data_IF_876257939564
#
_entry.id   IF_876257939564
#
_cell.length_a   1.000
_cell.length_b   1.000
_cell.length_c   1.000
_cell.angle_alpha   90.00
_cell.angle_beta   90.00
_cell.angle_gamma   90.00
#
_symmetry.space_group_name_H-M   'P 1'
#
loop_
_entity.id
_entity.type
_entity.pdbx_description
1 polymer ?
#
# COMPACT_ATOMS: atom_id res chain seq x y z
N UNK A 1 -30.84 11.49 -1.19
CA UNK A 1 -30.94 12.54 -0.68
C UNK A 1 -29.54 13.11 -1.67
N UNK A 2 -29.84 14.29 -2.33
CA UNK A 2 -29.27 14.80 -3.75
C UNK A 2 -27.78 15.71 -3.28
N UNK A 3 -26.54 15.87 -3.93
CA UNK A 3 -25.41 16.48 -3.73
C UNK A 3 -24.58 16.51 -3.18
N UNK A 4 -23.34 15.98 -3.04
CA UNK A 4 -22.16 16.29 -2.23
C UNK A 4 -21.10 15.12 -3.17
N UNK A 5 -20.94 15.66 -4.30
CA UNK A 5 -19.46 15.52 -5.10
C UNK A 5 -19.24 16.37 -5.86
N UNK A 6 -19.67 17.56 -6.40
CA UNK A 6 -19.24 18.67 -6.79
C UNK A 6 -17.63 19.11 -6.95
N UNK A 7 -16.94 18.75 -8.08
CA UNK A 7 -15.65 19.04 -8.48
C UNK A 7 -15.23 20.19 -7.73
N UNK A 8 -14.06 19.87 -6.70
CA UNK A 8 -13.34 21.18 -6.27
C UNK A 8 -12.40 20.90 -7.76
N UNK A 9 -12.86 21.11 -9.32
CA UNK A 9 -11.65 21.56 -10.22
C UNK A 9 -11.15 23.31 -9.54
N UNK A 10 -9.91 23.44 -9.17
CA UNK A 10 -9.69 24.28 -8.63
C UNK A 10 -9.11 25.03 -10.28
N UNK A 11 -10.48 25.90 -10.73
CA UNK A 11 -9.86 26.84 -11.79
C UNK A 11 -8.75 27.72 -10.72
N UNK A 12 -7.23 27.86 -11.07
CA UNK A 12 -6.62 28.81 -10.36
C UNK A 12 -6.58 29.37 -12.11
N UNK A 13 -7.41 29.91 -12.97
CA UNK A 13 -6.41 30.77 -14.15
C UNK A 13 -5.87 31.99 -13.48
N UNK A 14 -4.95 31.56 -13.80
CA UNK A 14 -3.67 32.66 -13.54
C UNK A 14 -2.53 32.40 -14.58
N UNK A 15 -2.25 32.70 -15.41
CA UNK A 15 -0.90 33.21 -16.11
C UNK A 15 -0.35 31.94 -16.52
N UNK A 16 -0.36 30.46 -16.01
CA UNK A 16 0.35 29.40 -16.10
C UNK A 16 0.18 28.56 -18.12
N UNK A 17 0.60 28.46 -18.76
CA UNK A 17 0.53 27.60 -19.73
C UNK A 17 -0.04 26.42 -19.36
N UNK A 18 -1.07 26.65 -19.60
CA UNK A 18 -2.19 25.42 -19.37
C UNK A 18 -2.84 24.21 -20.54
N UNK A 19 -2.42 23.14 -20.00
CA UNK A 19 -3.10 22.17 -20.88
C UNK A 19 -4.21 21.51 -20.68
N UNK A 20 -5.30 21.45 -21.48
CA UNK A 20 -6.67 20.48 -21.12
C UNK A 20 -6.49 19.56 -21.98
N UNK A 21 -7.30 18.28 -21.73
CA UNK A 21 -7.55 17.36 -22.72
C UNK A 21 -9.45 16.79 -21.48
N UNK A 22 -10.12 16.70 -22.91
CA UNK A 22 -11.07 16.19 -22.41
C UNK A 22 -11.31 14.61 -23.64
N UNK A 23 -11.25 13.68 -23.16
CA UNK A 23 -11.84 12.36 -23.75
C UNK A 23 -13.15 11.31 -23.19
N UNK A 24 -13.55 10.99 -24.05
CA UNK A 24 -15.13 10.39 -24.30
C UNK A 24 -15.03 9.16 -25.02
N UNK A 25 -15.26 7.99 -24.34
CA UNK A 25 -15.46 6.41 -25.05
C UNK A 25 -17.35 5.97 -24.96
N UNK A 26 -17.79 5.69 -25.93
CA UNK A 26 -19.44 5.25 -25.80
C UNK A 26 -19.04 3.89 -26.19
N UNK A 27 -19.56 2.66 -25.75
CA UNK A 27 -19.68 1.25 -26.18
C UNK A 27 -20.74 0.68 -25.97
N UNK A 28 -21.32 0.33 -26.89
CA UNK A 28 -22.51 -1.06 -26.97
C UNK A 28 -21.93 -2.25 -27.67
N UNK A 29 -22.08 -3.34 -26.40
CA UNK A 29 -21.95 -4.74 -26.41
C UNK A 29 -23.17 -5.42 -26.47
N UNK A 30 -23.40 -6.53 -27.40
CA UNK A 30 -24.70 -7.19 -27.72
C UNK A 30 -23.86 -8.62 -27.82
N UNK A 31 -23.97 -9.98 -26.69
CA UNK A 31 -23.69 -11.05 -26.04
C UNK A 31 -24.18 -12.18 -27.25
N UNK A 32 -23.60 -12.65 -28.00
CA UNK A 32 -24.10 -13.27 -29.44
C UNK A 32 -25.12 -14.83 -28.10
N UNK A 33 -24.39 -15.25 -27.11
CA UNK A 33 -25.21 -16.19 -26.15
C UNK A 33 -26.44 -15.26 -25.38
N UNK A 34 -27.11 -14.60 -25.59
CA UNK A 34 -28.23 -13.66 -24.58
C UNK A 34 -27.91 -12.56 -25.88
N UNK A 35 -28.88 -12.68 -26.64
CA UNK A 35 -29.56 -11.83 -27.51
C UNK A 35 -30.40 -10.33 -26.93
N UNK A 36 -30.88 -10.71 -25.35
CA UNK A 36 -31.42 -9.57 -24.77
C UNK A 36 -30.91 -8.87 -24.19
N UNK A 37 -29.33 -9.56 -23.61
CA UNK A 37 -28.53 -8.51 -22.57
C UNK A 37 -27.71 -7.34 -23.27
N UNK A 38 -28.16 -6.19 -23.56
CA UNK A 38 -27.51 -4.99 -23.83
C UNK A 38 -26.56 -4.88 -22.54
N UNK A 39 -25.78 -4.48 -22.90
CA UNK A 39 -24.39 -3.54 -22.18
C UNK A 39 -24.28 -2.26 -22.86
N UNK A 40 -24.00 -1.39 -21.90
CA UNK A 40 -23.77 0.23 -22.31
C UNK A 40 -22.30 0.36 -21.48
N UNK A 41 -21.40 1.20 -22.29
CA UNK A 41 -20.15 1.62 -21.55
C UNK A 41 -19.99 2.96 -22.51
N UNK A 42 -19.97 3.97 -20.54
CA UNK A 42 -19.85 5.13 -21.29
C UNK A 42 -17.68 5.55 -20.25
N UNK A 43 -16.95 6.65 -20.57
CA UNK A 43 -15.86 7.10 -19.86
C UNK A 43 -15.60 8.73 -20.60
N UNK A 44 -15.79 9.20 -19.45
CA UNK A 44 -15.14 10.46 -19.10
C UNK A 44 -13.80 10.48 -19.07
N UNK A 45 -12.91 10.96 -19.75
CA UNK A 45 -11.89 11.82 -18.66
C UNK A 45 -11.33 13.07 -19.49
N UNK A 46 -10.91 13.94 -18.29
CA UNK A 46 -10.37 15.11 -18.09
C UNK A 46 -9.05 15.62 -17.44
N UNK A 47 -8.87 15.69 -18.26
CA UNK A 47 -7.15 15.88 -17.81
C UNK A 47 -6.67 17.10 -17.55
N UNK A 48 -5.91 17.91 -16.88
CA UNK A 48 -5.67 19.16 -16.77
C UNK A 48 -4.12 19.20 -16.03
N UNK A 49 -3.31 20.27 -16.58
CA UNK A 49 -2.27 20.24 -16.30
C UNK A 49 -1.87 21.89 -16.24
N UNK A 50 -0.97 22.14 -15.17
CA UNK A 50 -0.93 23.67 -15.03
C UNK A 50 0.85 23.60 -14.88
N UNK A 51 1.32 24.69 -15.30
CA UNK A 51 2.71 24.89 -15.32
C UNK A 51 2.62 26.27 -13.95
N UNK A 52 2.29 26.38 -12.94
CA UNK A 52 2.23 27.57 -12.22
C UNK A 52 3.62 28.57 -12.40
N UNK A 53 4.53 27.86 -11.74
CA UNK A 53 6.12 28.37 -12.25
C UNK A 53 6.79 27.50 -12.65
N UNK A 54 8.26 27.60 -13.18
CA UNK A 54 8.86 26.88 -13.67
C UNK A 54 9.77 26.24 -12.83
N UNK A 55 9.22 26.16 -11.48
CA UNK A 55 9.45 24.95 -10.37
C UNK A 55 8.23 24.45 -9.81
N UNK A 56 7.33 24.57 -10.15
CA UNK A 56 5.78 24.27 -9.55
C UNK A 56 5.26 23.48 -10.69
N UNK A 57 4.51 22.50 -10.22
CA UNK A 57 3.18 21.97 -11.36
C UNK A 57 2.10 21.65 -10.73
N UNK A 58 1.05 21.52 -11.36
CA UNK A 58 -0.11 21.09 -10.94
C UNK A 58 -0.68 20.47 -11.55
N UNK A 59 -0.92 19.06 -11.71
CA UNK A 59 -1.90 18.11 -12.65
C UNK A 59 -3.20 17.31 -11.96
N UNK A 60 -4.17 18.05 -12.63
CA UNK A 60 -5.42 17.31 -12.57
C UNK A 60 -6.09 16.46 -13.13
N UNK A 61 -6.71 15.10 -12.77
CA UNK A 61 -7.36 14.19 -13.63
C UNK A 61 -8.50 13.74 -13.02
N UNK A 62 -9.67 13.77 -14.25
CA UNK A 62 -11.32 13.08 -13.30
C UNK A 62 -11.34 12.20 -14.29
N UNK A 63 -11.21 11.09 -13.70
CA UNK A 63 -12.22 10.03 -14.80
C UNK A 63 -13.40 9.76 -14.14
N UNK A 64 -14.75 9.59 -15.14
CA UNK A 64 -16.12 8.92 -14.78
C UNK A 64 -16.08 7.74 -15.72
N UNK A 65 -16.57 7.04 -15.33
CA UNK A 65 -17.11 5.52 -16.18
C UNK A 65 -18.74 5.05 -15.23
N UNK A 66 -19.20 4.65 -16.42
CA UNK A 66 -20.36 3.77 -15.68
C UNK A 66 -20.54 2.87 -17.01
N UNK A 67 -21.10 1.87 -16.60
CA UNK A 67 -21.37 0.57 -17.12
C UNK A 67 -23.05 -0.28 -16.47
N UNK A 68 -23.91 -0.01 -17.52
CA UNK A 68 -25.40 -0.29 -17.34
C UNK A 68 -26.14 -1.45 -18.07
N UNK A 69 -26.41 -1.77 -17.99
CA UNK A 69 -27.81 -3.23 -18.72
C UNK A 69 -28.16 -4.17 -17.69
N UNK A 70 -29.02 -5.00 -17.94
CA UNK A 70 -29.82 -5.87 -17.43
C UNK A 70 -29.21 -6.06 -15.98
N UNK A 71 -28.29 -6.86 -15.57
CA UNK A 71 -27.80 -7.49 -14.95
C UNK A 71 -27.11 -6.40 -13.94
N UNK A 72 -26.27 -5.89 -13.68
CA UNK A 72 -25.65 -4.61 -13.10
C UNK A 72 -25.24 -3.52 -13.51
N UNK A 73 -25.81 -2.62 -12.83
CA UNK A 73 -25.03 -1.35 -13.26
C UNK A 73 -23.89 -0.56 -12.23
N UNK A 74 -22.87 -0.26 -13.14
CA UNK A 74 -21.76 0.07 -11.80
C UNK A 74 -21.29 1.44 -12.18
N UNK A 75 -21.29 2.16 -11.34
CA UNK A 75 -20.61 3.51 -11.54
C UNK A 75 -19.42 3.87 -10.84
N UNK A 76 -18.08 4.39 -11.56
CA UNK A 76 -16.77 4.81 -10.94
C UNK A 76 -16.34 6.50 -11.04
N UNK A 77 -16.13 6.77 -9.72
CA UNK A 77 -15.69 8.17 -10.08
C UNK A 77 -13.71 8.36 -9.43
N UNK A 78 -13.27 8.48 -10.46
CA UNK A 78 -11.66 8.68 -10.02
C UNK A 78 -11.22 10.05 -10.33
N UNK A 79 -11.13 11.12 -9.15
CA UNK A 79 -10.26 12.14 -9.38
C UNK A 79 -9.19 12.03 -8.66
N UNK A 80 -8.00 12.41 -9.12
CA UNK A 80 -6.54 12.51 -8.57
C UNK A 80 -5.70 14.09 -8.82
N UNK A 81 -5.03 14.30 -7.79
CA UNK A 81 -4.47 15.43 -8.19
C UNK A 81 -3.34 15.19 -7.68
N UNK A 82 -2.15 15.65 -8.84
CA UNK A 82 -0.51 15.68 -8.21
C UNK A 82 -0.04 17.54 -8.63
N UNK A 83 0.25 17.49 -7.24
CA UNK A 83 1.56 18.75 -6.90
C UNK A 83 2.79 18.74 -7.00
N UNK A 84 3.79 19.32 -7.63
CA UNK A 84 5.18 18.94 -8.09
C UNK A 84 5.72 20.25 -7.25
N UNK A 85 6.91 20.15 -7.08
CA UNK A 85 7.72 21.52 -6.77
C UNK A 85 9.36 20.54 -6.66
N UNK A 86 9.93 21.54 -8.08
CA UNK A 86 11.26 21.10 -8.78
C UNK A 86 11.85 22.06 -8.47
N UNK A 87 12.90 22.27 -7.86
CA UNK A 87 13.89 23.21 -7.99
C UNK A 87 15.57 22.88 -7.85
N UNK A 88 16.41 23.33 -7.30
CA UNK A 88 17.78 23.18 -7.31
C UNK A 88 18.39 22.50 -5.82
N UNK A 89 17.35 22.80 -5.06
CA UNK A 89 17.65 22.56 -3.34
C UNK A 89 16.79 21.17 -3.07
N UNK A 90 15.38 21.23 -3.72
CA UNK A 90 14.31 19.98 -3.17
C UNK A 90 13.53 19.51 -4.39
N UNK A 91 13.00 18.59 -4.21
CA UNK A 91 11.91 18.01 -4.96
C UNK A 91 10.79 17.71 -3.80
N UNK A 92 9.75 18.39 -4.31
CA UNK A 92 8.54 17.87 -3.61
C UNK A 92 7.12 17.45 -4.36
N UNK A 93 6.39 16.38 -3.60
CA UNK A 93 5.76 15.89 -4.60
C UNK A 93 4.34 15.23 -4.05
N UNK A 94 3.21 16.06 -4.16
CA UNK A 94 1.85 15.31 -3.60
C UNK A 94 1.33 14.94 -4.47
N UNK A 95 0.67 13.98 -4.29
CA UNK A 95 -0.44 13.00 -4.74
C UNK A 95 -1.69 12.42 -4.26
N UNK A 96 -2.48 12.35 -4.80
CA UNK A 96 -3.76 12.19 -3.95
C UNK A 96 -5.01 12.00 -4.77
N UNK A 97 -5.36 11.04 -4.57
CA UNK A 97 -6.69 10.18 -5.48
C UNK A 97 -8.12 9.67 -4.25
N UNK A 98 -9.24 9.93 -5.29
CA UNK A 98 -10.12 9.16 -4.68
C UNK A 98 -10.58 8.43 -5.54
N UNK A 99 -11.39 7.04 -5.49
CA UNK A 99 -11.94 6.17 -5.91
C UNK A 99 -13.22 6.02 -5.32
N UNK A 100 -14.50 6.40 -6.37
CA UNK A 100 -15.77 5.73 -5.33
C UNK A 100 -16.27 4.98 -6.60
N UNK A 101 -16.61 3.58 -5.93
CA UNK A 101 -17.59 2.60 -7.06
C UNK A 101 -18.94 2.13 -6.28
N UNK A 102 -19.73 2.23 -7.05
CA UNK A 102 -21.06 2.41 -6.85
C UNK A 102 -21.57 1.31 -7.71
N UNK A 103 -22.38 0.37 -7.04
CA UNK A 103 -23.11 -0.99 -7.53
C UNK A 103 -24.60 -1.08 -7.20
N UNK A 104 -25.08 -1.34 -8.35
CA UNK A 104 -27.05 -1.43 -8.34
C UNK A 104 -26.66 -3.11 -7.61
N UNK A 105 -26.00 -4.17 -7.35
CA UNK A 105 -25.77 -5.09 -6.62
C UNK A 105 -25.13 -5.64 -5.25
N UNK A 106 -24.39 -4.89 -5.61
CA UNK A 106 -23.27 -5.12 -4.23
C UNK A 106 -23.04 -3.68 -3.99
N UNK A 107 -22.35 -3.45 -2.41
CA UNK A 107 -21.86 -2.47 -1.70
C UNK A 107 -21.58 -1.31 -2.69
N UNK A 108 -21.55 -0.21 -2.34
CA UNK A 108 -20.73 0.61 -2.54
C UNK A 108 -19.45 0.64 -1.67
N UNK A 109 -18.14 1.03 -2.68
CA UNK A 109 -16.68 0.88 -2.32
C UNK A 109 -16.12 2.37 -2.24
N UNK A 110 -15.39 2.90 -1.13
CA UNK A 110 -14.88 4.41 -1.18
C UNK A 110 -13.17 4.11 -1.02
N UNK A 111 -12.38 4.13 -1.83
CA UNK A 111 -11.28 4.50 -1.31
C UNK A 111 -10.59 5.54 -1.47
N UNK A 112 -9.48 6.30 -0.36
CA UNK A 112 -9.23 7.49 -0.37
C UNK A 112 -7.47 7.25 -0.44
N UNK A 113 -6.51 8.15 -0.85
CA UNK A 113 -5.33 8.28 -1.06
C UNK A 113 -4.73 9.46 -0.85
N UNK A 114 -3.16 9.55 -0.40
CA UNK A 114 -2.73 10.48 -0.65
C UNK A 114 -0.92 10.08 -0.10
N UNK A 115 0.11 11.22 -0.53
CA UNK A 115 0.94 10.74 -0.16
C UNK A 115 2.12 11.96 -0.65
N UNK A 116 2.82 12.37 0.11
CA UNK A 116 3.85 13.83 0.23
C UNK A 116 5.41 12.83 0.29
N UNK A 117 5.56 12.94 -0.62
CA UNK A 117 7.18 12.88 -0.62
C UNK A 117 8.00 13.88 -0.93
N UNK A 118 9.08 14.34 -0.28
CA UNK A 118 10.42 15.35 -0.39
C UNK A 118 11.31 14.65 -0.33
N UNK A 119 12.39 15.44 -0.94
CA UNK A 119 13.52 14.80 -1.23
C UNK A 119 14.67 15.92 -1.62
N UNK A 120 15.73 16.25 -0.80
CA UNK A 120 16.56 16.94 -1.03
C UNK A 120 17.34 16.84 -2.44
N UNK A 121 17.56 17.67 -3.75
CA UNK A 121 18.36 17.96 -4.99
C UNK A 121 19.14 18.93 -5.08
N UNK A 122 19.94 19.20 -3.66
CA UNK A 122 21.50 20.04 -3.61
C UNK A 122 22.65 18.72 -3.99
N UNK A 123 23.46 19.65 -4.81
CA UNK A 123 24.33 18.68 -6.01
C UNK A 123 25.97 18.69 -4.98
N UNK A 124 25.81 19.18 -3.68
CA UNK A 124 27.10 19.36 -3.10
C UNK A 124 27.67 17.91 -2.45
N UNK A 125 28.65 17.75 -2.90
CA UNK A 125 29.76 16.79 -2.54
C UNK A 125 29.75 16.52 -0.90
N UNK A 126 29.24 17.30 0.08
CA UNK A 126 29.75 16.79 1.51
C UNK A 126 28.43 17.29 1.91
N UNK A 127 27.09 17.12 1.21
CA UNK A 127 26.04 17.04 2.04
C UNK A 127 24.98 15.89 1.77
N UNK A 128 24.32 15.24 2.88
CA UNK A 128 23.72 14.06 2.70
C UNK A 128 22.70 14.22 1.49
N UNK A 129 22.37 13.19 1.22
CA UNK A 129 20.75 13.30 0.00
C UNK A 129 19.99 13.00 0.92
N UNK A 130 18.89 13.55 1.68
CA UNK A 130 17.34 13.37 2.58
C UNK A 130 16.75 12.77 1.59
N UNK A 131 15.67 11.93 2.46
CA UNK A 131 14.16 11.78 1.65
C UNK A 131 12.96 11.64 3.04
N UNK A 132 12.11 12.07 2.62
CA UNK A 132 10.99 11.81 3.43
C UNK A 132 9.73 11.55 2.65
N UNK A 133 9.01 10.73 2.76
CA UNK A 133 7.36 10.35 2.41
C UNK A 133 6.62 10.18 3.43
N UNK A 134 5.45 10.51 3.68
CA UNK A 134 4.02 10.52 4.14
C UNK A 134 2.87 9.95 3.72
N UNK A 135 1.88 8.80 3.62
CA UNK A 135 1.07 8.54 2.97
C UNK A 135 0.07 8.04 3.84
N UNK A 136 -1.28 8.17 3.55
CA UNK A 136 -2.62 7.27 3.93
C UNK A 136 -3.63 6.71 2.69
N UNK A 137 -3.91 5.53 3.10
CA UNK A 137 -4.92 5.37 2.73
C UNK A 137 -6.14 5.08 3.30
N UNK A 138 -7.31 5.01 3.07
CA UNK A 138 -8.59 5.07 3.44
C UNK A 138 -9.62 4.21 2.61
N UNK A 139 -9.84 2.94 3.09
CA UNK A 139 -11.13 2.03 2.33
C UNK A 139 -12.37 1.88 3.47
N UNK A 140 -13.23 1.96 2.72
CA UNK A 140 -14.69 1.73 3.55
C UNK A 140 -16.05 1.15 2.48
N UNK A 141 -16.58 0.57 2.70
CA UNK A 141 -17.78 0.08 2.45
C UNK A 141 -19.17 0.77 2.22
N UNK A 142 -20.25 1.02 1.87
CA UNK A 142 -21.62 1.57 2.17
C UNK A 142 -22.60 0.78 3.22
N UNK A 143 -21.87 -0.21 3.47
CA UNK A 143 -22.83 -1.03 4.49
C UNK A 143 -23.06 -0.48 5.81
N UNK A 144 -24.30 -0.95 6.35
CA UNK A 144 -24.43 -0.37 7.81
C UNK A 144 -25.14 -1.60 8.77
N UNK A 145 -24.19 -2.60 9.48
CA UNK A 145 -22.89 -2.33 9.98
C UNK A 145 -21.87 -2.62 8.94
N UNK A 146 -20.85 -1.82 8.84
CA UNK A 146 -19.55 -1.82 7.47
C UNK A 146 -19.04 -3.25 7.97
N UNK A 147 -18.32 -3.38 6.47
CA UNK A 147 -18.02 -5.11 6.52
C UNK A 147 -16.43 -4.64 6.41
N UNK A 148 -16.34 -3.66 5.52
CA UNK A 148 -14.44 -2.89 5.03
C UNK A 148 -14.59 -1.84 5.71
N UNK A 149 -13.80 -1.09 6.50
CA UNK A 149 -13.62 0.05 6.91
C UNK A 149 -11.93 -0.10 7.66
N UNK A 150 -11.20 0.43 6.99
CA UNK A 150 -9.41 -0.10 7.14
C UNK A 150 -8.64 1.41 6.53
N UNK A 151 -7.75 1.97 7.81
CA UNK A 151 -7.29 3.34 7.41
C UNK A 151 -5.52 2.90 7.37
N UNK A 152 -4.87 2.80 6.54
CA UNK A 152 -3.51 3.09 6.50
C UNK A 152 -2.84 4.28 6.58
N UNK A 153 -1.38 3.96 7.28
CA UNK A 153 -0.76 5.17 7.23
C UNK A 153 1.06 4.61 6.88
N UNK A 154 1.40 5.32 5.89
CA UNK A 154 2.79 4.97 5.41
C UNK A 154 3.98 5.87 5.50
N UNK A 155 4.88 5.91 6.38
CA UNK A 155 5.86 7.03 6.53
C UNK A 155 7.38 6.14 6.28
N UNK A 156 8.07 6.90 5.37
CA UNK A 156 10.11 6.65 5.11
C UNK A 156 10.47 7.59 5.49
N UNK A 157 11.33 7.84 6.39
CA UNK A 157 12.58 8.34 6.24
C UNK A 157 14.19 8.04 5.82
N UNK A 158 14.73 9.01 4.50
CA UNK A 158 16.18 7.97 4.21
C UNK A 158 17.13 8.97 4.49
N UNK A 159 18.33 8.56 4.40
CA UNK A 159 19.21 9.26 4.68
C UNK A 159 20.62 8.36 3.74
N UNK A 160 21.33 9.16 2.43
CA UNK A 160 21.98 8.43 1.75
C UNK A 160 23.44 9.42 1.57
N UNK A 161 24.67 9.02 1.97
CA UNK A 161 25.62 10.22 2.18
C UNK A 161 27.04 9.70 1.63
N UNK A 162 27.54 10.43 0.44
CA UNK A 162 28.77 9.62 -0.18
C UNK A 162 30.10 10.62 0.35
N UNK A 163 30.45 10.13 1.32
CA UNK A 163 31.65 11.21 1.99
C UNK A 163 33.00 10.27 2.00
N UNK A 164 33.63 10.93 0.51
CA UNK A 164 34.60 11.22 0.56
C UNK A 164 35.51 8.99 0.02
N UNK A 165 35.56 8.44 1.62
CA UNK A 165 35.85 6.44 0.89
C UNK A 165 34.74 6.29 1.71
N UNK A 166 33.67 6.53 2.31
CA UNK A 166 32.86 6.36 3.09
C UNK A 166 31.39 6.37 2.28
N UNK A 167 30.46 5.84 2.44
CA UNK A 167 28.93 5.28 1.61
C UNK A 167 28.08 4.79 3.37
N UNK A 168 27.56 6.37 3.29
CA UNK A 168 26.25 5.62 3.78
C UNK A 168 24.90 5.87 3.71
N UNK A 169 24.14 4.45 4.22
CA UNK A 169 22.54 4.89 3.52
C UNK A 169 21.95 4.45 5.12
N UNK A 170 21.08 5.14 5.08
CA UNK A 170 20.27 4.51 6.38
C UNK A 170 18.41 4.66 5.51
N UNK A 171 17.90 4.10 5.95
CA UNK A 171 16.34 3.86 5.43
C UNK A 171 15.51 3.32 6.53
N UNK A 172 14.26 3.99 7.35
CA UNK A 172 13.50 3.76 8.05
C UNK A 172 12.20 3.91 7.55
N UNK A 173 11.43 2.85 7.41
CA UNK A 173 9.69 2.52 6.99
C UNK A 173 9.03 2.47 8.46
N UNK A 174 7.99 3.13 8.37
CA UNK A 174 6.76 2.75 8.94
C UNK A 174 5.08 1.98 8.25
N UNK A 175 4.62 1.41 8.36
CA UNK A 175 3.53 1.26 7.96
C UNK A 175 2.22 0.84 9.35
N UNK A 176 1.45 1.41 9.53
CA UNK A 176 -0.14 1.26 10.30
C UNK A 176 -0.68 0.95 9.57
N UNK A 177 -1.53 -0.46 9.87
CA UNK A 177 -2.88 -0.24 9.46
C UNK A 177 -4.17 -0.33 10.68
N UNK A 178 -5.27 0.34 10.52
CA UNK A 178 -5.84 0.04 11.34
C UNK A 178 -7.36 -0.46 10.73
N UNK A 179 -7.63 -1.64 10.71
CA UNK A 179 -8.59 -2.45 10.69
C UNK A 179 -10.14 -1.70 11.93
N UNK A 180 -10.94 -0.96 11.17
CA UNK A 180 -12.18 0.13 11.99
C UNK A 180 -13.17 -1.06 12.61
N UNK A 181 -13.79 -2.53 11.65
CA UNK A 181 -14.39 -3.37 11.75
C UNK A 181 -14.17 -4.32 12.69
N UNK A 182 -13.02 -4.93 12.94
CA UNK A 182 -12.52 -5.56 13.87
C UNK A 182 -11.78 -5.24 15.14
N UNK A 183 -11.45 -3.66 14.72
CA UNK A 183 -10.86 -2.93 15.95
C UNK A 183 -9.60 -3.33 15.91
N UNK A 184 -8.95 -3.77 15.09
CA UNK A 184 -7.44 -4.30 15.20
C UNK A 184 -6.64 -3.23 14.67
N UNK A 185 -5.01 -3.28 14.92
CA UNK A 185 -4.47 -2.78 14.14
C UNK A 185 -3.33 -3.24 14.19
N UNK A 186 -2.43 -2.72 13.37
CA UNK A 186 -0.98 -3.53 13.37
C UNK A 186 -0.31 -2.51 12.53
N UNK A 187 0.97 -2.81 13.16
CA UNK A 187 2.44 -1.63 13.16
C UNK A 187 3.28 -2.31 12.63
N UNK A 188 4.02 -1.87 11.60
CA UNK A 188 5.36 -3.06 10.87
C UNK A 188 5.98 -1.81 11.00
N UNK A 189 7.29 -1.56 11.74
CA UNK A 189 9.17 -0.94 11.42
C UNK A 189 10.02 -1.86 11.41
N UNK A 190 10.45 -1.11 10.24
CA UNK A 190 11.80 -1.64 9.73
C UNK A 190 12.84 -0.64 9.59
N UNK A 191 13.58 -0.51 10.11
CA UNK A 191 15.14 0.33 10.05
C UNK A 191 16.55 -0.57 9.14
N UNK A 192 16.76 -0.01 8.50
CA UNK A 192 18.27 -0.65 7.40
C UNK A 192 18.70 0.47 7.38
N UNK A 193 20.35 -0.01 7.64
CA UNK A 193 21.74 0.66 7.95
C UNK A 193 22.89 -0.10 6.81
N UNK A 194 23.63 1.06 6.33
CA UNK A 194 24.51 -0.07 5.61
C UNK A 194 25.61 1.42 5.24
N UNK A 195 26.89 0.50 5.66
CA UNK A 195 28.38 1.90 5.73
C UNK A 195 29.05 0.38 4.54
N UNK A 196 29.65 1.72 3.68
CA UNK A 196 30.56 0.22 2.71
C UNK A 196 31.92 1.60 2.85
N UNK A 197 32.99 1.10 2.80
CA UNK A 197 33.93 1.76 2.35
C UNK A 197 34.93 1.49 1.92
N UNK A 198 35.87 1.85 0.98
CA UNK A 198 36.75 1.08 0.06
C UNK A 198 37.89 2.34 -0.73
N UNK A 199 39.15 1.71 -0.65
CA UNK A 199 40.34 2.44 -0.61
C UNK A 199 41.21 1.72 -1.70
N UNK A 200 42.08 2.46 -2.31
CA UNK A 200 43.28 1.68 -3.05
C UNK A 200 44.56 2.72 -2.08
N UNK A 201 45.63 2.03 -1.79
CA UNK A 201 46.71 1.99 -1.27
C UNK A 201 47.81 1.85 -2.69
N UNK A 202 49.12 2.20 -2.00
CA UNK A 202 50.44 1.58 -2.61
C UNK A 202 50.34 1.93 -4.04
N UNK A 203 49.80 3.16 -4.84
CA UNK A 203 49.73 3.13 -6.21
C UNK A 203 48.98 1.96 -6.94
N UNK A 204 47.71 2.11 -6.23
CA UNK A 204 46.95 1.07 -6.54
C UNK A 204 46.95 -0.56 -6.63
N UNK A 205 48.09 -1.17 -5.64
CA UNK A 205 48.64 -2.23 -5.59
C UNK A 205 48.06 -2.91 -4.68
N UNK A 206 47.22 -2.23 -3.70
CA UNK A 206 46.26 -3.07 -2.51
C UNK A 206 44.81 -2.03 -2.78
N UNK A 207 43.64 -2.69 -2.92
CA UNK A 207 42.46 -2.48 -2.54
C UNK A 207 42.16 -3.34 -1.60
N UNK A 208 41.58 -2.62 -0.95
CA UNK A 208 40.78 -2.42 0.79
C UNK A 208 39.31 -2.31 0.52
N UNK A 209 38.13 -3.23 1.12
CA UNK A 209 36.92 -2.51 0.96
C UNK A 209 36.05 -3.40 2.15
N UNK A 210 35.80 -2.63 2.72
CA UNK A 210 34.61 -2.85 3.95
C UNK A 210 32.91 -2.58 3.71
N UNK A 211 32.33 -3.54 4.10
CA UNK A 211 30.77 -3.25 4.00
C UNK A 211 30.28 -3.47 5.27
N UNK A 212 29.35 -3.48 5.92
CA UNK A 212 28.54 -3.98 7.42
C UNK A 212 26.99 -3.29 6.88
N UNK A 213 25.90 -3.99 7.07
CA UNK A 213 24.50 -3.82 7.18
C UNK A 213 23.89 -4.47 8.25
N UNK A 214 23.07 -3.78 8.12
CA UNK A 214 22.03 -3.92 9.82
C UNK A 214 20.64 -3.90 9.08
N UNK A 215 20.12 -4.53 9.51
CA UNK A 215 18.61 -4.53 9.14
C UNK A 215 17.85 -5.14 10.92
N UNK A 216 16.78 -4.57 10.81
CA UNK A 216 15.92 -4.59 11.87
C UNK A 216 14.05 -4.37 11.96
N UNK A 217 13.56 -5.61 11.77
CA UNK A 217 12.10 -5.25 11.77
C UNK A 217 11.25 -5.78 12.58
N UNK A 218 10.15 -4.65 13.32
CA UNK A 218 9.62 -5.12 14.24
C UNK A 218 7.81 -5.05 13.90
N UNK A 219 7.09 -6.36 14.07
CA UNK A 219 5.34 -6.48 13.99
C UNK A 219 4.82 -6.07 14.94
N UNK A 220 4.28 -5.32 15.21
CA UNK A 220 3.28 -5.44 17.05
C UNK A 220 1.62 -5.20 16.18
N UNK A 221 1.18 -5.82 17.04
CA UNK A 221 -0.42 -5.87 16.26
C UNK A 221 -1.38 -6.11 17.62
N UNK A 222 -2.54 -5.23 17.23
CA UNK A 222 -3.16 -5.15 18.56
C UNK A 222 -4.93 -5.50 18.28
N UNK A 223 -5.97 -6.30 18.53
CA UNK A 223 -7.18 -6.37 18.31
C UNK A 223 -7.67 -6.60 19.88
N UNK A 224 -9.53 -6.01 19.31
CA UNK A 224 -10.38 -6.35 20.28
C UNK A 224 -10.23 -7.48 20.74
N UNK A 225 -10.84 -7.95 21.98
CA UNK A 225 -10.80 -9.64 22.63
C UNK A 225 -12.87 -9.62 22.75
N UNK A 226 -13.27 -10.77 21.87
CA UNK A 226 -14.76 -11.02 22.06
C UNK A 226 -14.87 -11.03 23.45
N UNK A 227 -16.35 -10.78 23.60
CA UNK A 227 -17.21 -11.66 24.93
C UNK A 227 -16.69 -12.52 25.20
N UNK A 228 -16.19 -13.55 25.09
CA UNK A 228 -15.80 -14.78 25.62
C UNK A 228 -14.48 -14.99 25.73
N UNK A 229 -13.78 -13.33 26.19
CA UNK A 229 -12.41 -13.19 26.69
C UNK A 229 -11.23 -13.76 25.03
N UNK A 230 -11.49 -14.08 24.12
CA UNK A 230 -11.06 -14.40 23.51
C UNK A 230 -10.67 -13.55 22.15
N UNK A 231 -9.55 -13.39 21.95
CA UNK A 231 -8.61 -12.62 20.48
C UNK A 231 -8.16 -13.23 19.75
N UNK A 232 -8.70 -13.24 18.05
CA UNK A 232 -7.45 -13.74 17.25
C UNK A 232 -6.91 -12.65 16.37
N UNK A 233 -5.67 -13.60 16.84
CA UNK A 233 -4.29 -12.49 16.77
C UNK A 233 -3.85 -13.09 14.85
N UNK A 234 -3.99 -12.56 13.79
CA UNK A 234 -3.24 -13.22 12.79
C UNK A 234 -1.67 -13.00 12.94
N UNK A 235 -0.77 -13.98 13.28
CA UNK A 235 0.54 -14.16 13.58
C UNK A 235 1.03 -14.80 12.09
N UNK A 236 2.36 -13.59 11.97
CA UNK A 236 3.20 -14.58 10.58
C UNK A 236 3.94 -15.64 10.81
N UNK A 237 3.74 -16.82 10.30
CA UNK A 237 4.54 -17.86 10.53
C UNK A 237 6.23 -17.89 10.38
N UNK A 238 6.68 -17.35 11.17
CA UNK A 238 8.11 -17.37 11.23
C UNK A 238 8.90 -18.83 10.96
N UNK A 239 8.80 -19.75 11.25
CA UNK A 239 9.18 -20.74 11.21
C UNK A 239 8.35 -22.23 10.88
N UNK A 240 8.24 -22.30 9.96
CA UNK A 240 7.59 -24.19 9.53
C UNK A 240 8.58 -25.13 9.80
N UNK A 241 8.92 -25.98 10.90
CA UNK A 241 9.93 -26.49 11.12
C UNK A 241 8.99 -28.26 11.02
N UNK A 242 9.55 -29.05 9.70
CA UNK A 242 9.54 -29.95 9.24
C UNK A 242 9.94 -31.34 10.28
N UNK A 243 9.70 -31.76 11.18
CA UNK A 243 10.32 -32.95 11.53
C UNK A 243 9.97 -34.26 10.56
N UNK A 244 11.19 -34.77 9.76
CA UNK A 244 10.81 -36.27 9.23
C UNK A 244 11.33 -37.33 10.40
N UNK A 245 10.66 -38.25 10.86
CA UNK A 245 10.76 -39.13 12.27
C UNK A 245 10.82 -40.14 10.63
N UNK A 246 12.53 -41.04 11.06
CA UNK A 246 13.42 -42.33 10.45
C UNK A 246 13.06 -43.09 10.86
N UNK A 247 12.25 -43.37 12.03
CA UNK A 247 12.27 -44.43 13.10
C UNK A 247 10.65 -44.85 13.41
N UNK A 248 9.78 -44.74 12.59
CA UNK A 248 8.09 -45.09 12.53
C UNK A 248 8.52 -46.85 13.69
N UNK A 249 8.10 -46.25 14.84
CA UNK A 249 8.32 -47.82 16.02
C UNK A 249 6.70 -48.49 15.49
N UNK A 250 7.05 -49.38 14.02
CA UNK A 250 6.21 -50.60 14.10
C UNK A 250 6.01 -51.34 14.58
N UNK A 251 4.47 -51.96 14.68
CA UNK A 251 4.00 -53.18 15.74
C UNK A 251 4.31 -53.96 14.98
N UNK A 252 4.41 -55.80 15.74
CA UNK A 252 4.84 -56.63 15.01
C UNK A 252 4.20 -57.30 13.55
N UNK A 253 3.13 -56.28 13.29
CA UNK A 253 2.18 -56.66 12.43
C UNK A 253 2.28 -55.88 11.42
N UNK A 254 3.39 -55.12 11.41
CA UNK A 254 3.68 -54.17 10.05
C UNK A 254 2.71 -52.75 9.96
N UNK A 255 1.68 -52.52 10.76
CA UNK A 255 1.22 -51.76 10.80
C UNK A 255 1.21 -50.69 12.06
N UNK A 256 1.40 -49.28 11.55
CA UNK A 256 1.24 -48.01 12.26
C UNK A 256 0.12 -48.03 13.20
N UNK A 257 0.38 -47.56 14.54
CA UNK A 257 -0.81 -47.64 15.74
C UNK A 257 -1.74 -46.24 15.47
N UNK A 258 -2.73 -46.75 14.95
CA UNK A 258 -3.31 -45.51 14.53
C UNK A 258 -3.57 -44.47 16.06
N UNK A 259 -2.77 -43.18 16.17
CA UNK A 259 -3.85 -42.96 17.63
C UNK A 259 -4.31 -41.35 17.48
N UNK A 260 -5.69 -41.72 17.74
CA UNK A 260 -6.87 -40.92 17.87
C UNK A 260 -7.04 -39.40 17.82
N UNK A 261 -5.28 -38.86 18.48
CA UNK A 261 -4.94 -37.80 19.13
C UNK A 261 -4.10 -36.93 18.06
N UNK A 262 -4.12 -37.76 16.81
CA UNK A 262 -3.29 -37.07 15.81
C UNK A 262 -3.93 -37.18 14.55
N UNK A 263 -5.34 -37.07 14.23
CA UNK A 263 -6.23 -36.64 13.32
C UNK A 263 -6.77 -35.18 13.47
N UNK A 264 -5.57 -34.29 12.92
CA UNK A 264 -6.42 -32.96 13.00
C UNK A 264 -7.34 -32.93 11.47
N UNK A 265 -8.28 -32.77 11.83
CA UNK A 265 -9.48 -32.62 10.97
C UNK A 265 -9.73 -31.07 10.15
N UNK A 266 -8.48 -29.74 10.54
CA UNK A 266 -8.25 -28.69 9.67
C UNK A 266 -8.17 -28.77 8.34
N UNK A 267 -9.72 -28.73 7.54
CA UNK A 267 -9.58 -27.92 6.49
C UNK A 267 -9.20 -26.55 6.89
N UNK A 268 -8.18 -26.09 6.08
CA UNK A 268 -7.79 -24.87 5.40
C UNK A 268 -8.48 -23.68 6.18
N UNK A 269 -8.14 -23.21 7.53
CA UNK A 269 -8.97 -21.97 7.84
C UNK A 269 -7.73 -21.18 8.30
N UNK A 270 -7.78 -19.95 8.49
CA UNK A 270 -6.50 -18.80 8.70
C UNK A 270 -6.02 -18.67 9.81
N UNK A 271 -4.65 -19.45 10.01
CA UNK A 271 -4.12 -19.80 10.67
C UNK A 271 -3.89 -18.47 11.58
N UNK A 272 -4.81 -18.19 13.35
CA UNK A 272 -4.74 -17.55 13.99
C UNK A 272 -4.42 -18.07 15.97
N UNK A 273 -3.59 -17.34 16.33
CA UNK A 273 -3.32 -17.74 17.64
C UNK A 273 -4.50 -17.33 18.78
N UNK A 274 -5.25 -18.08 19.47
CA UNK A 274 -6.17 -17.70 20.34
C UNK A 274 -5.23 -17.00 21.80
N UNK A 275 -4.85 -16.31 22.09
CA UNK A 275 -4.12 -15.85 23.37
C UNK A 275 -5.43 -15.16 24.46
N UNK A 276 -4.67 -15.23 25.79
CA UNK A 276 -6.05 -14.94 26.26
C UNK A 276 -5.47 -12.87 27.30
N UNK A 277 -4.18 -13.10 26.64
CA UNK A 277 -3.89 -11.66 26.76
C UNK A 277 -2.51 -11.65 27.79
N UNK A 278 -1.77 -12.71 28.10
CA UNK A 278 -0.48 -12.67 28.99
C UNK A 278 0.41 -13.47 28.23
N UNK A 279 1.09 -13.20 27.19
CA UNK A 279 2.11 -13.92 26.24
C UNK A 279 3.28 -12.95 26.58
N UNK A 280 3.93 -12.84 27.01
CA UNK A 280 5.58 -12.89 27.33
C UNK A 280 6.62 -13.41 26.88
N UNK A 281 7.72 -12.31 25.91
CA UNK A 281 8.27 -13.48 25.51
C UNK A 281 9.44 -14.20 26.05
#
# INVERSE_FOLDING_TARGET
>A
MVLSALAVLVSSAGNAFAGQALTSSWLHENTKDDPEADEYRVTYTVDLKQEITEAMSLQEAFRYNRKWGEQEDTEGFDPSLRFAIQNDIFLFDLFGSVSEQRSSIATDRSRRSWESTWSSNWQDRFWPKLRASYGRDFSSDSESPHMQDTDDTRESVGVDWDFELFKTHYNFNRTQQNDNVTFGETTASNHFARLDSSGRFFDNRLSLGFSQQFSASQTESTTAVGADGLALIKQGIAQVLAGKDDTPLISDSGELSTNSLMSDSDVEVVSGVYTDGFDNP
#
